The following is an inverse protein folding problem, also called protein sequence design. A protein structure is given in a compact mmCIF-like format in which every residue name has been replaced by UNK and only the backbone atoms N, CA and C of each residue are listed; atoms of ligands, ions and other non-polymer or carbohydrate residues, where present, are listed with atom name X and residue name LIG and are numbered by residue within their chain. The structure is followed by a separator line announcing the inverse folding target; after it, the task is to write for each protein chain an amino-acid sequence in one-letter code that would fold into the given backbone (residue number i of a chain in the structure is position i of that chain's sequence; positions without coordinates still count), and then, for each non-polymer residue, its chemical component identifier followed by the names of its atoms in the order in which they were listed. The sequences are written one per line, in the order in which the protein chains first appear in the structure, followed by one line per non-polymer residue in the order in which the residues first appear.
data_IF_031503090963
#
_entry.id   IF_031503090963
#
_cell.length_a   1.000
_cell.length_b   1.000
_cell.length_c   1.000
_cell.angle_alpha   90.00
_cell.angle_beta   90.00
_cell.angle_gamma   90.00
#
_symmetry.space_group_name_H-M   'P 1'
#
loop_
_entity.id
_entity.type
_entity.pdbx_description
1 polymer ?
#
# COMPACT_ATOMS: atom_id res chain seq x y z
N UNK A 1 -45.60 53.26 15.21
CA UNK A 1 -44.75 52.00 16.14
C UNK A 1 -45.52 51.01 16.71
N UNK A 2 -45.69 49.37 15.80
CA UNK A 2 -45.90 48.32 16.52
C UNK A 2 -45.74 47.23 16.14
N UNK A 3 -44.41 46.66 16.71
CA UNK A 3 -43.82 45.31 16.70
C UNK A 3 -44.77 44.32 16.21
N UNK A 4 -44.65 43.67 15.00
CA UNK A 4 -45.41 42.79 15.04
C UNK A 4 -44.54 41.29 15.88
N UNK A 5 -45.62 40.45 16.49
CA UNK A 5 -45.06 39.49 17.47
C UNK A 5 -44.94 38.62 16.51
N UNK A 6 -43.24 38.17 17.27
CA UNK A 6 -42.35 37.21 17.12
C UNK A 6 -42.79 35.75 17.20
N UNK A 7 -43.43 34.74 15.90
CA UNK A 7 -43.93 33.61 15.31
C UNK A 7 -42.93 32.85 16.58
N UNK A 8 -43.80 32.42 17.40
CA UNK A 8 -43.22 31.08 18.47
C UNK A 8 -43.05 29.86 16.97
N UNK A 9 -42.02 29.40 16.87
CA UNK A 9 -42.02 28.02 16.05
C UNK A 9 -42.36 27.18 17.26
N UNK A 10 -43.56 26.49 17.06
CA UNK A 10 -44.51 25.76 17.82
C UNK A 10 -44.46 24.21 17.12
N UNK A 11 -43.14 23.23 17.97
CA UNK A 11 -42.82 22.28 17.23
C UNK A 11 -44.12 21.52 16.83
N UNK A 12 -44.14 21.31 15.74
CA UNK A 12 -45.64 20.26 15.47
C UNK A 12 -45.26 19.09 15.67
N UNK A 13 -46.24 18.86 16.72
CA UNK A 13 -46.51 17.62 16.89
C UNK A 13 -47.00 16.56 16.00
N UNK A 14 -46.36 16.17 14.74
CA UNK A 14 -47.30 15.38 13.58
C UNK A 14 -47.51 13.54 14.41
N UNK A 15 -48.16 13.07 14.60
CA UNK A 15 -48.47 11.81 15.33
C UNK A 15 -49.22 11.22 13.38
N UNK A 16 -48.56 10.27 13.20
CA UNK A 16 -49.10 9.15 12.17
C UNK A 16 -48.99 9.49 10.61
N UNK A 17 -48.05 8.47 10.29
CA UNK A 17 -48.21 8.67 8.27
C UNK A 17 -47.02 9.66 7.54
N UNK A 18 -45.71 8.62 7.48
CA UNK A 18 -45.01 9.65 6.54
C UNK A 18 -43.57 9.96 6.86
N UNK A 19 -42.63 9.55 6.89
CA UNK A 19 -40.91 9.76 7.55
C UNK A 19 -40.68 10.92 6.38
N UNK A 20 -41.16 12.51 7.20
CA UNK A 20 -40.80 13.17 5.98
C UNK A 20 -39.12 13.37 5.98
N UNK A 21 -38.32 13.20 4.86
CA UNK A 21 -37.20 13.45 4.41
C UNK A 21 -36.71 14.71 4.23
N UNK A 22 -35.56 15.18 4.81
CA UNK A 22 -35.09 16.72 4.51
C UNK A 22 -33.48 17.02 4.65
N UNK A 23 -32.95 18.00 4.85
CA UNK A 23 -31.98 18.25 5.04
C UNK A 23 -31.09 17.55 6.56
N UNK A 24 -30.28 16.70 6.88
CA UNK A 24 -29.62 15.69 7.69
C UNK A 24 -30.93 15.14 8.63
N UNK A 25 -32.00 14.67 8.05
CA UNK A 25 -32.96 13.75 7.92
C UNK A 25 -33.18 12.52 7.05
N UNK A 26 -31.95 11.51 6.46
CA UNK A 26 -32.11 10.79 5.53
C UNK A 26 -33.13 9.70 5.90
N UNK A 27 -33.63 9.21 4.62
CA UNK A 27 -35.03 8.13 4.78
C UNK A 27 -34.41 6.93 5.79
N UNK A 28 -35.32 6.78 6.62
CA UNK A 28 -35.29 5.41 7.50
C UNK A 28 -34.83 3.88 6.86
N UNK A 29 -35.30 4.49 5.92
CA UNK A 29 -35.14 2.52 4.98
C UNK A 29 -33.56 2.39 4.81
N UNK A 30 -32.89 3.50 4.54
CA UNK A 30 -31.40 3.18 4.08
C UNK A 30 -30.87 3.99 6.07
N UNK A 31 -31.21 4.49 6.58
CA UNK A 31 -30.20 4.48 7.89
C UNK A 31 -29.82 2.84 8.36
N UNK A 32 -28.55 3.22 8.58
CA UNK A 32 -27.78 1.87 9.50
C UNK A 32 -28.29 1.28 10.42
N UNK A 33 -28.84 0.48 10.76
CA UNK A 33 -29.34 0.39 12.39
C UNK A 33 -27.63 0.35 13.76
N UNK A 34 -28.88 0.76 14.36
CA UNK A 34 -27.87 1.00 15.79
C UNK A 34 -27.06 0.04 16.15
N UNK A 35 -25.61 -0.21 16.44
CA UNK A 35 -25.23 -1.66 16.31
C UNK A 35 -24.65 -2.19 15.43
N UNK A 36 -25.21 -2.13 13.76
CA UNK A 36 -25.10 -2.84 13.03
C UNK A 36 -24.01 -1.57 12.05
N UNK A 37 -22.77 -2.04 11.60
CA UNK A 37 -22.19 -1.50 10.56
C UNK A 37 -22.40 -2.12 9.37
N UNK A 38 -22.60 -0.79 8.17
CA UNK A 38 -22.88 -1.25 7.06
C UNK A 38 -21.79 -1.85 6.49
N UNK A 39 -20.57 -1.95 7.14
CA UNK A 39 -19.50 -2.89 6.84
C UNK A 39 -19.82 -3.95 7.84
N UNK A 40 -20.35 -5.26 7.94
CA UNK A 40 -20.12 -6.60 9.02
C UNK A 40 -19.00 -7.09 9.09
N UNK A 41 -18.10 -7.18 8.03
CA UNK A 41 -16.82 -7.57 7.84
C UNK A 41 -15.81 -6.97 8.70
N UNK A 42 -16.05 -5.78 8.43
CA UNK A 42 -15.15 -4.45 8.97
C UNK A 42 -13.85 -4.50 8.07
N UNK A 43 -13.47 -3.40 8.35
CA UNK A 43 -11.69 -3.34 7.87
C UNK A 43 -11.33 -4.48 8.15
N UNK A 44 -10.78 -5.73 6.38
CA UNK A 44 -9.94 -6.71 6.63
C UNK A 44 -8.83 -6.56 8.06
N UNK A 45 -8.62 -7.16 8.51
CA UNK A 45 -7.34 -8.06 10.10
C UNK A 45 -6.30 -7.78 9.15
N UNK A 46 -5.20 -6.84 9.81
CA UNK A 46 -3.61 -7.16 9.54
C UNK A 46 -2.98 -8.20 9.64
N UNK A 47 -2.48 -9.11 9.14
CA UNK A 47 -1.86 -10.61 8.81
C UNK A 47 -1.14 -10.46 9.94
N UNK A 48 -0.54 -9.45 10.05
CA UNK A 48 0.51 -9.83 11.63
C UNK A 48 2.19 -9.71 10.84
N UNK A 49 1.87 -9.43 9.81
CA UNK A 49 3.21 -9.69 8.75
C UNK A 49 4.45 -8.39 9.23
N UNK A 50 5.36 -7.94 9.09
CA UNK A 50 6.51 -6.78 9.95
C UNK A 50 6.14 -5.88 8.96
N UNK A 51 5.43 -4.67 9.04
CA UNK A 51 4.73 -3.79 8.83
C UNK A 51 3.38 -3.32 8.09
N UNK A 52 2.46 -4.49 8.69
CA UNK A 52 0.91 -5.02 8.91
C UNK A 52 -0.07 -3.79 9.48
N UNK A 53 1.14 -3.23 10.77
CA UNK A 53 0.72 -2.30 11.77
C UNK A 53 0.98 -0.92 11.27
N UNK A 54 1.75 -0.70 9.96
CA UNK A 54 2.07 0.42 9.95
C UNK A 54 1.03 1.39 9.60
N UNK A 55 0.81 2.59 9.72
CA UNK A 55 -0.33 3.19 9.00
C UNK A 55 -0.25 3.55 7.36
N UNK A 56 -1.63 2.97 6.55
CA UNK A 56 -1.24 2.67 5.44
C UNK A 56 -0.79 1.58 4.88
N UNK A 57 -0.78 0.68 5.86
CA UNK A 57 -0.60 -0.89 5.57
C UNK A 57 -1.73 -1.74 4.52
N UNK A 58 -3.14 -1.24 5.26
CA UNK A 58 -4.46 -1.86 3.91
C UNK A 58 -3.98 -1.04 3.10
N UNK A 59 -3.59 -1.16 1.92
CA UNK A 59 -3.70 -0.88 0.89
C UNK A 59 -4.75 -1.38 -0.35
N UNK A 60 -6.07 -1.43 -0.19
CA UNK A 60 -7.07 -2.15 -0.71
C UNK A 60 -7.09 -1.92 -2.65
N UNK A 61 -6.74 -0.86 -2.58
CA UNK A 61 -6.21 -0.37 -4.62
C UNK A 61 -5.05 -1.27 -4.66
N UNK A 62 -3.68 -0.87 -3.88
CA UNK A 62 -3.34 -1.87 -4.35
C UNK A 62 -3.08 -3.74 -4.67
N UNK A 63 -3.71 -3.90 -3.78
CA UNK A 63 -3.95 -5.70 -3.96
C UNK A 63 -4.75 -5.43 -5.15
N UNK A 64 -6.04 -5.18 -5.35
CA UNK A 64 -7.20 -4.99 -6.83
C UNK A 64 -6.16 -4.58 -8.10
N UNK A 65 -5.05 -3.92 -7.98
CA UNK A 65 -4.19 -3.21 -9.44
C UNK A 65 -3.05 -4.72 -9.10
N UNK A 66 -2.94 -5.53 -8.40
CA UNK A 66 -1.92 -6.55 -8.32
C UNK A 66 -2.33 -7.37 -9.00
N UNK A 67 -3.83 -7.77 -8.27
CA UNK A 67 -4.89 -8.98 -8.66
C UNK A 67 -5.02 -8.91 -10.41
N UNK A 68 -5.34 -7.60 -10.73
CA UNK A 68 -5.67 -7.38 -12.02
C UNK A 68 -4.31 -7.43 -12.82
N UNK A 69 -3.41 -7.29 -12.58
CA UNK A 69 -1.84 -7.67 -13.33
C UNK A 69 -1.63 -9.01 -13.35
N UNK A 70 -1.65 -9.59 -11.94
CA UNK A 70 -1.75 -11.26 -12.02
C UNK A 70 -2.65 -12.11 -13.23
N UNK A 71 -3.58 -11.25 -13.39
CA UNK A 71 -4.77 -12.16 -14.35
C UNK A 71 -4.21 -12.49 -15.85
N UNK A 72 -4.74 -13.72 -15.52
CA UNK A 72 -4.74 -14.32 -17.21
C UNK A 72 -5.06 -13.89 -18.09
N UNK A 73 -4.53 -13.59 -19.43
CA UNK A 73 -5.30 -12.98 -20.80
C UNK A 73 -4.94 -13.29 -21.89
N UNK A 74 -5.86 -14.24 -22.73
CA UNK A 74 -5.34 -14.38 -24.14
C UNK A 74 -4.77 -13.04 -25.05
N UNK A 75 -3.22 -13.01 -25.36
CA UNK A 75 -2.88 -12.21 -25.81
C UNK A 75 -2.15 -12.87 -27.87
N UNK A 76 -2.59 -12.32 -28.65
CA UNK A 76 -2.13 -12.83 -29.99
C UNK A 76 -0.68 -12.08 -30.43
N UNK A 77 0.09 -13.33 -30.25
CA UNK A 77 1.95 -13.18 -31.13
C UNK A 77 1.92 -13.99 -32.26
N UNK A 78 2.86 -13.33 -33.33
CA UNK A 78 3.10 -14.09 -34.47
C UNK A 78 1.68 -15.02 -34.82
N UNK A 79 0.47 -14.49 -34.75
CA UNK A 79 -0.55 -15.55 -35.03
C UNK A 79 -0.63 -16.82 -34.41
N UNK A 80 -0.35 -16.98 -33.23
CA UNK A 80 -0.79 -17.70 -32.00
C UNK A 80 -1.15 -16.52 -31.05
N UNK A 81 -2.30 -17.34 -30.44
CA UNK A 81 -2.69 -17.45 -29.04
C UNK A 81 -1.87 -17.84 -27.89
N UNK A 82 -1.61 -16.62 -26.98
CA UNK A 82 -0.84 -17.05 -25.87
C UNK A 82 -1.39 -16.63 -24.40
N UNK A 83 -1.39 -17.43 -23.57
CA UNK A 83 -2.19 -17.18 -22.28
C UNK A 83 -0.68 -16.69 -21.53
N UNK A 84 -1.12 -15.13 -21.21
CA UNK A 84 0.10 -14.67 -20.16
C UNK A 84 -0.57 -13.46 -19.36
N UNK A 85 0.09 -13.47 -18.85
CA UNK A 85 -0.60 -12.22 -17.19
C UNK A 85 -0.89 -10.84 -18.08
N UNK A 86 -1.90 -10.06 -17.52
CA UNK A 86 -1.99 -8.99 -17.87
C UNK A 86 -0.85 -8.02 -17.86
N UNK A 87 -0.09 -7.63 -16.57
CA UNK A 87 1.11 -6.89 -16.46
C UNK A 87 2.20 -7.20 -18.01
N UNK A 88 2.35 -8.62 -18.02
CA UNK A 88 3.43 -9.00 -18.93
C UNK A 88 3.02 -8.51 -20.60
N UNK A 89 1.01 -8.67 -20.57
CA UNK A 89 0.97 -8.21 -21.97
C UNK A 89 1.06 -6.66 -22.13
N UNK A 90 0.72 -5.91 -20.90
CA UNK A 90 1.16 -4.65 -21.26
C UNK A 90 2.63 -4.11 -21.55
N UNK A 91 3.34 -4.59 -20.66
CA UNK A 91 4.89 -4.65 -20.66
C UNK A 91 4.91 -4.78 -22.37
N UNK A 92 4.84 -5.71 -22.55
CA UNK A 92 5.15 -6.28 -24.85
C UNK A 92 4.67 -5.69 -25.29
N UNK A 93 2.98 -4.95 -24.77
CA UNK A 93 2.78 -3.63 -26.06
C UNK A 93 3.46 -2.42 -25.57
N UNK A 94 3.54 -2.30 -24.69
CA UNK A 94 4.74 -0.91 -24.66
C UNK A 94 6.05 -0.81 -25.09
N UNK A 95 6.65 -1.72 -24.86
CA UNK A 95 7.95 -2.32 -25.56
C UNK A 95 7.90 -2.36 -27.19
N UNK A 96 6.59 -3.03 -27.99
CA UNK A 96 6.45 -2.82 -28.97
C UNK A 96 6.25 -1.20 -29.72
N UNK A 97 5.45 -0.69 -28.92
CA UNK A 97 5.58 0.65 -29.27
C UNK A 97 6.34 1.35 -29.49
N UNK A 98 7.26 1.51 -28.23
CA UNK A 98 8.74 1.87 -28.01
C UNK A 98 9.72 1.59 -29.48
N UNK A 99 9.11 0.66 -29.62
CA UNK A 99 10.34 -0.04 -31.14
C UNK A 99 9.80 0.27 -32.09
N UNK A 100 8.26 0.78 -32.10
CA UNK A 100 7.80 1.25 -33.55
C UNK A 100 7.86 2.85 -33.55
N UNK A 101 8.80 3.25 -32.27
CA UNK A 101 8.95 4.80 -32.57
C UNK A 101 8.66 5.65 -31.61
N UNK A 102 6.90 5.47 -30.72
CA UNK A 102 6.73 6.24 -30.33
C UNK A 102 7.71 6.55 -29.21
N UNK A 103 7.90 8.19 -28.86
CA UNK A 103 8.42 9.16 -27.98
C UNK A 103 8.50 8.57 -26.48
N UNK A 104 6.87 8.37 -26.37
CA UNK A 104 6.21 8.59 -25.24
C UNK A 104 6.70 7.15 -24.57
N UNK A 105 6.43 6.26 -25.39
CA UNK A 105 6.64 4.88 -24.72
C UNK A 105 8.38 4.46 -24.71
N UNK A 106 9.00 4.72 -25.84
CA UNK A 106 10.22 4.82 -25.54
C UNK A 106 10.89 5.74 -24.03
N UNK A 107 10.01 6.57 -23.41
CA UNK A 107 10.74 7.19 -22.63
C UNK A 107 10.27 6.63 -20.81
N UNK A 108 9.03 5.86 -21.55
CA UNK A 108 8.51 5.32 -20.12
C UNK A 108 9.12 3.82 -20.08
N UNK A 109 9.45 3.11 -21.07
CA UNK A 109 10.12 2.06 -21.50
C UNK A 109 11.79 2.34 -20.81
N UNK A 110 12.45 3.07 -21.14
CA UNK A 110 13.53 3.13 -20.42
C UNK A 110 13.86 4.07 -19.36
N UNK A 111 12.65 4.34 -18.76
CA UNK A 111 12.54 4.59 -17.43
C UNK A 111 12.35 3.46 -16.67
N UNK A 112 11.57 2.61 -16.99
CA UNK A 112 11.55 1.16 -16.23
C UNK A 112 12.62 0.41 -16.17
N UNK A 113 13.14 0.26 -17.08
CA UNK A 113 14.68 -0.57 -17.27
C UNK A 113 15.25 0.44 -16.57
N UNK A 114 15.32 0.81 -16.51
CA UNK A 114 16.50 1.74 -15.70
C UNK A 114 15.98 1.85 -13.79
N UNK A 115 15.17 1.80 -13.70
CA UNK A 115 14.27 1.60 -12.15
C UNK A 115 14.53 -0.15 -11.78
N UNK A 116 14.77 -1.17 -12.68
CA UNK A 116 14.79 -2.24 -12.70
C UNK A 116 16.03 -2.56 -12.24
N UNK A 117 16.95 -2.35 -12.96
CA UNK A 117 18.02 -2.14 -12.58
C UNK A 117 19.04 -1.78 -11.66
N UNK A 118 18.59 -0.60 -11.35
CA UNK A 118 18.56 -0.40 -9.66
C UNK A 118 18.23 -0.84 -8.65
N UNK A 119 17.08 -1.43 -8.83
CA UNK A 119 16.25 -2.32 -7.93
C UNK A 119 17.40 -3.53 -7.66
N UNK A 120 17.30 -4.08 -8.65
CA UNK A 120 18.08 -5.55 -9.12
C UNK A 120 19.53 -5.11 -8.13
N UNK A 121 20.56 -4.10 -8.96
CA UNK A 121 21.68 -3.71 -8.19
C UNK A 121 21.76 -3.61 -6.44
N UNK A 122 20.59 -2.93 -6.05
CA UNK A 122 20.31 -2.33 -5.06
C UNK A 122 20.16 -4.00 -4.02
N UNK A 123 19.79 -4.87 -4.50
CA UNK A 123 19.18 -6.18 -3.78
C UNK A 123 20.47 -6.64 -3.87
N UNK A 124 21.19 -6.62 -5.15
CA UNK A 124 22.67 -7.45 -5.39
C UNK A 124 23.37 -6.69 -4.14
N UNK A 125 23.83 -5.70 -4.01
CA UNK A 125 24.22 -4.88 -2.78
C UNK A 125 24.24 -5.33 -1.18
N UNK A 126 22.89 -5.44 -1.17
CA UNK A 126 22.15 -5.58 -0.25
C UNK A 126 22.69 -7.29 0.56
N UNK A 127 22.56 -7.46 -0.77
CA UNK A 127 23.00 -9.37 -0.52
C UNK A 127 24.11 -9.78 -0.39
N UNK A 128 25.61 -8.90 -1.15
CA UNK A 128 27.24 -9.38 -0.63
C UNK A 128 27.29 -7.75 0.82
N UNK A 129 26.56 -7.12 1.23
CA UNK A 129 26.99 -6.62 2.46
C UNK A 129 26.39 -7.74 3.76
N UNK A 130 24.88 -8.30 3.40
CA UNK A 130 25.14 -9.52 4.40
C UNK A 130 25.87 -10.37 4.64
N UNK A 131 26.34 -10.90 3.43
CA UNK A 131 27.42 -12.31 3.39
C UNK A 131 28.83 -11.77 3.62
N UNK A 132 28.85 -10.23 3.66
CA UNK A 132 30.75 -9.69 4.44
C UNK A 132 30.97 -9.63 5.77
N UNK A 133 29.50 -9.25 5.89
CA UNK A 133 29.18 -9.21 7.14
C UNK A 133 29.37 -10.25 8.35
N UNK A 134 28.77 -11.27 7.57
CA UNK A 134 28.28 -12.56 8.39
C UNK A 134 29.75 -13.38 8.40
N UNK A 135 30.86 -12.96 7.12
CA UNK A 135 32.09 -13.29 7.24
C UNK A 135 32.83 -12.37 8.37
N UNK A 136 32.78 -11.34 8.48
CA UNK A 136 33.83 -10.54 9.03
C UNK A 136 33.17 -10.82 10.59
N UNK A 137 32.13 -11.29 11.08
CA UNK A 137 31.56 -11.84 12.43
C UNK A 137 31.87 -13.11 12.61
N UNK A 138 32.24 -14.28 11.77
CA UNK A 138 32.81 -14.99 12.08
C UNK A 138 33.90 -15.06 12.51
N UNK A 139 34.92 -14.48 11.38
CA UNK A 139 36.26 -14.02 11.94
C UNK A 139 36.68 -13.49 13.35
N UNK A 140 35.68 -12.47 13.70
CA UNK A 140 36.03 -11.63 15.30
C UNK A 140 35.05 -13.21 15.74
N UNK A 141 34.22 -13.75 16.03
CA UNK A 141 33.92 -14.65 17.17
C UNK A 141 34.89 -15.53 16.96
N UNK A 142 35.40 -16.08 16.14
CA UNK A 142 36.84 -17.10 16.30
C UNK A 142 38.14 -16.47 16.46
N UNK A 143 37.83 -15.52 16.62
CA UNK A 143 39.48 -14.56 16.91
C UNK A 143 39.21 -14.32 18.63
N UNK A 144 37.61 -14.45 19.23
CA UNK A 144 37.57 -13.94 20.40
C UNK A 144 37.81 -14.98 21.15
N UNK A 145 36.97 -16.37 20.81
CA UNK A 145 36.96 -17.49 21.27
C UNK A 145 36.02 -17.57 22.56
N UNK A 146 34.63 -16.59 22.47
CA UNK A 146 34.12 -16.48 23.44
C UNK A 146 32.69 -17.35 22.40
N UNK A 147 31.83 -17.93 23.49
CA UNK A 147 30.68 -18.39 22.76
C UNK A 147 29.96 -17.37 23.09
N UNK A 148 29.91 -16.15 22.72
CA UNK A 148 28.79 -14.67 23.25
C UNK A 148 27.43 -15.00 22.14
N UNK A 149 26.43 -14.74 22.21
CA UNK A 149 25.07 -15.01 21.75
C UNK A 149 25.39 -13.73 20.96
N UNK A 150 25.02 -13.94 19.61
CA UNK A 150 25.16 -13.30 18.51
C UNK A 150 24.11 -12.00 18.43
N UNK A 151 23.16 -11.82 19.15
CA UNK A 151 21.91 -10.98 19.17
C UNK A 151 21.66 -9.58 19.45
N UNK A 152 22.79 -9.33 20.58
CA UNK A 152 23.14 -7.90 21.08
C UNK A 152 23.53 -6.50 20.13
N UNK A 153 23.52 -6.96 19.02
CA UNK A 153 24.17 -5.47 18.47
C UNK A 153 23.46 -4.84 17.42
N UNK A 154 21.97 -5.99 17.21
CA UNK A 154 20.94 -5.24 16.07
C UNK A 154 19.93 -4.16 16.92
N UNK A 155 20.23 -3.92 18.00
CA UNK A 155 19.26 -3.34 19.01
C UNK A 155 19.71 -1.05 18.61
N UNK A 156 20.79 -1.16 18.22
CA UNK A 156 21.32 0.49 17.85
C UNK A 156 20.84 1.31 16.67
N UNK A 157 20.47 0.30 15.54
CA UNK A 157 20.32 0.89 14.20
C UNK A 157 19.03 1.29 13.61
N UNK A 158 18.17 1.22 14.24
CA UNK A 158 16.92 1.88 14.13
C UNK A 158 16.32 2.65 15.45
N UNK A 159 16.44 4.27 15.14
CA UNK A 159 15.95 5.00 15.99
C UNK A 159 14.37 5.66 15.71
N UNK A 160 13.41 5.02 16.02
CA UNK A 160 11.99 5.15 16.10
C UNK A 160 11.56 5.97 16.93
N UNK A 161 11.60 7.72 16.10
CA UNK A 161 10.72 8.43 16.71
C UNK A 161 9.42 8.76 17.16
N UNK A 162 8.67 8.34 18.54
CA UNK A 162 7.05 8.13 18.24
C UNK A 162 6.41 9.24 18.17
N UNK A 163 6.72 10.42 18.23
CA UNK A 163 5.79 11.91 18.08
C UNK A 163 6.43 12.67 16.65
N UNK A 164 7.19 12.43 16.18
CA UNK A 164 7.58 12.47 14.43
C UNK A 164 7.21 11.36 14.07
N UNK A 165 6.88 10.09 14.41
CA UNK A 165 6.32 8.84 13.27
C UNK A 165 7.77 8.53 12.00
N UNK A 166 8.85 8.62 12.52
CA UNK A 166 10.04 8.59 11.66
C UNK A 166 10.65 7.75 12.22
N UNK A 167 11.36 6.86 10.98
CA UNK A 167 11.92 6.14 11.22
C UNK A 167 13.23 6.23 10.94
N UNK A 168 14.61 6.47 11.23
CA UNK A 168 15.90 7.00 10.86
C UNK A 168 16.74 5.14 10.86
N UNK A 169 16.79 4.40 10.19
CA UNK A 169 17.78 3.80 9.78
C UNK A 169 19.15 4.43 9.82
N UNK A 170 20.27 4.63 10.73
CA UNK A 170 21.90 4.72 10.52
C UNK A 170 22.31 3.65 9.12
N UNK A 171 22.99 4.26 8.58
CA UNK A 171 23.43 4.00 7.65
C UNK A 171 25.12 4.06 8.32
N UNK A 172 26.14 2.95 8.02
CA UNK A 172 27.18 3.63 8.48
C UNK A 172 28.04 4.37 7.04
N UNK A 173 27.68 6.03 7.52
CA UNK A 173 28.19 7.30 6.71
C UNK A 173 29.62 7.00 7.20
N UNK A 174 30.35 6.10 6.03
CA UNK A 174 31.64 6.40 5.70
C UNK A 174 31.63 6.84 4.47
#
# INVERSE_FOLDING_TARGET
MNREETGRWDAAEHEGEGYAVGNCRPPVEHQFRKGQSGNPAGRPRATGAPGDRLRGSDEPTRGMILDEAYRMVPVEIDGKTVEMRMGQAVMRSLALAALNGNPTAMRRWTELVRQAEADQKQTQVAIYNVFERDAQQKEISERKNERGDITQFYADDILFDPKACRVVVRGEDG
#
